data_IF_397277523677
#
_entry.id   IF_397277523677
#
_cell.length_a   1.000
_cell.length_b   1.000
_cell.length_c   1.000
_cell.angle_alpha   90.00
_cell.angle_beta   90.00
_cell.angle_gamma   90.00
#
_symmetry.space_group_name_H-M   'P 1'
#
loop_
_entity.id
_entity.type
_entity.pdbx_description
1 polymer ?
#
# COMPACT_ATOMS: atom_id res chain seq x y z
N UNK A 1 18.73 -17.21 -12.63
CA UNK A 1 17.01 -16.60 -12.73
C UNK A 1 16.95 -14.85 -12.56
N UNK A 2 16.34 -14.28 -13.06
CA UNK A 2 16.66 -13.11 -13.14
C UNK A 2 15.76 -12.85 -11.65
N UNK A 3 15.92 -11.70 -11.29
CA UNK A 3 15.61 -11.35 -9.99
C UNK A 3 13.77 -11.03 -9.94
N UNK A 4 12.85 -11.36 -9.54
CA UNK A 4 11.82 -10.41 -9.76
C UNK A 4 11.74 -9.13 -9.00
N UNK A 5 10.89 -8.14 -9.39
CA UNK A 5 11.35 -6.81 -8.49
C UNK A 5 10.45 -6.92 -7.03
N UNK A 6 10.98 -6.01 -6.36
CA UNK A 6 10.28 -6.61 -4.95
C UNK A 6 10.61 -4.58 -4.40
N UNK A 7 8.86 -4.20 -4.32
CA UNK A 7 9.00 -3.03 -3.61
C UNK A 7 8.29 -2.85 -2.35
N UNK A 8 8.62 -1.73 -1.59
CA UNK A 8 8.21 -1.54 -0.65
C UNK A 8 7.35 -0.52 0.03
N UNK A 9 5.77 -0.33 0.17
CA UNK A 9 5.54 0.97 0.57
C UNK A 9 4.90 0.62 2.22
N UNK A 10 4.79 1.99 2.90
CA UNK A 10 4.14 2.31 4.08
C UNK A 10 3.00 3.01 3.30
N UNK A 11 1.72 2.99 3.80
CA UNK A 11 0.97 3.81 4.19
C UNK A 11 0.66 4.75 5.55
N UNK A 12 1.11 6.11 5.24
CA UNK A 12 1.19 6.56 6.10
C UNK A 12 -0.27 7.66 6.55
N UNK A 13 -0.15 8.27 7.60
CA UNK A 13 -1.54 8.94 7.54
C UNK A 13 -2.09 9.50 9.18
N UNK A 14 -2.95 10.54 9.39
CA UNK A 14 -3.94 10.36 11.10
C UNK A 14 -3.98 9.39 10.93
N UNK A 15 -4.42 8.75 12.38
CA UNK A 15 -5.47 8.02 13.09
C UNK A 15 -7.20 8.68 12.48
N UNK A 16 -7.98 7.32 12.36
CA UNK A 16 -9.06 7.68 11.57
C UNK A 16 -9.32 7.46 10.12
N UNK A 17 -8.32 8.19 9.26
CA UNK A 17 -8.26 8.99 7.74
C UNK A 17 -8.83 7.72 6.58
N UNK A 18 -8.60 6.39 7.00
CA UNK A 18 -8.97 5.26 6.26
C UNK A 18 -7.87 4.26 5.64
N UNK A 19 -7.04 4.54 6.21
CA UNK A 19 -5.38 4.12 5.34
C UNK A 19 -5.85 2.36 5.59
N UNK A 20 -6.29 2.10 6.59
CA UNK A 20 -6.10 0.13 6.35
C UNK A 20 -7.47 -0.04 5.98
N UNK A 21 -8.53 0.85 5.28
CA UNK A 21 -9.63 0.11 4.75
C UNK A 21 -8.92 0.80 3.14
N UNK A 22 -8.36 1.73 2.79
CA UNK A 22 -7.27 1.67 1.42
C UNK A 22 -6.79 0.26 0.93
N UNK A 23 -5.90 -0.11 2.20
CA UNK A 23 -5.03 -1.20 2.00
C UNK A 23 -5.85 -2.42 1.41
N UNK A 24 -6.85 -2.93 3.09
CA UNK A 24 -7.52 -3.79 2.54
C UNK A 24 -8.50 -3.84 1.44
N UNK A 25 -8.81 -3.22 1.07
CA UNK A 25 -9.79 -2.75 -0.37
C UNK A 25 -8.80 -2.46 -1.63
N UNK A 26 -7.71 -2.35 -1.40
CA UNK A 26 -6.99 -2.85 -3.13
C UNK A 26 -6.20 -4.52 -2.99
N UNK A 27 -6.12 -4.86 -1.78
CA UNK A 27 -6.11 -6.48 -1.72
C UNK A 27 -6.97 -7.36 -1.89
N UNK A 28 -8.28 -7.17 -1.30
CA UNK A 28 -9.11 -7.68 -0.99
C UNK A 28 -10.56 -7.67 -2.39
N UNK A 29 -10.33 -6.43 -2.78
CA UNK A 29 -11.85 -5.97 -3.58
C UNK A 29 -13.13 -5.59 -2.79
N UNK A 30 -12.50 -5.58 -1.37
CA UNK A 30 -13.74 -5.33 -0.28
C UNK A 30 -13.23 -4.26 0.85
N UNK A 31 -14.85 -3.64 0.80
CA UNK A 31 -14.62 -2.99 2.10
C UNK A 31 -14.46 -3.45 3.58
N UNK A 32 -13.94 -3.08 4.73
CA UNK A 32 -14.04 -3.79 5.67
C UNK A 32 -15.35 -2.90 6.67
N UNK A 33 -15.68 -3.47 7.10
CA UNK A 33 -16.53 -2.64 8.36
C UNK A 33 -16.15 -2.28 9.73
N UNK A 34 -15.35 -3.31 10.24
CA UNK A 34 -14.33 -2.96 11.42
C UNK A 34 -12.87 -3.18 11.23
N UNK A 35 -12.28 -2.45 11.83
CA UNK A 35 -11.09 -2.25 11.56
C UNK A 35 -10.41 -2.00 13.15
N UNK A 36 -9.05 -2.95 13.40
CA UNK A 36 -8.24 -1.98 14.93
C UNK A 36 -7.44 -0.66 14.72
N UNK A 37 -7.83 0.14 15.08
CA UNK A 37 -7.19 1.25 14.62
C UNK A 37 -5.08 1.19 15.65
N UNK A 38 -5.35 0.67 15.98
CA UNK A 38 -3.87 0.14 16.75
C UNK A 38 -3.10 -0.32 16.42
N UNK A 39 -4.01 -1.70 15.47
CA UNK A 39 -3.01 -2.70 14.77
C UNK A 39 -1.95 -2.55 13.56
N UNK A 40 -0.93 -2.37 13.93
CA UNK A 40 0.20 -2.12 12.33
C UNK A 40 0.26 -3.37 11.70
N UNK A 41 0.06 -3.76 10.85
CA UNK A 41 -0.04 -5.03 9.76
C UNK A 41 1.12 -4.76 8.61
N UNK A 42 1.99 -6.25 8.16
CA UNK A 42 2.63 -5.91 6.53
C UNK A 42 1.99 -6.72 6.09
N UNK A 43 1.98 -6.39 4.57
CA UNK A 43 0.81 -7.73 3.54
C UNK A 43 1.76 -7.89 2.66
N UNK A 44 1.56 -8.78 1.81
CA UNK A 44 2.52 -9.28 0.83
C UNK A 44 1.73 -9.98 -0.82
N UNK A 45 1.71 -8.72 -1.79
CA UNK A 45 0.69 -8.56 -2.78
C UNK A 45 1.54 -8.80 -3.88
N UNK A 46 1.48 -9.64 -5.15
CA UNK A 46 1.60 -10.04 -6.05
C UNK A 46 0.81 -9.01 -7.27
N UNK A 47 1.27 -8.70 -8.39
CA UNK A 47 0.27 -8.00 -9.04
C UNK A 47 1.41 -8.01 -10.52
N UNK A 48 0.60 -7.93 -12.15
CA UNK A 48 1.14 -8.21 -13.12
C UNK A 48 0.82 -6.49 -13.27
N UNK A 49 2.02 -5.94 -13.26
CA UNK A 49 2.90 -4.51 -13.84
C UNK A 49 3.50 -4.03 -14.89
N UNK A 50 3.01 -3.67 -16.26
CA UNK A 50 4.00 -3.68 -17.47
C UNK A 50 4.24 -5.03 -17.84
N UNK A 51 3.47 -5.31 -17.79
CA UNK A 51 3.50 -7.41 -18.39
C UNK A 51 5.03 -8.18 -17.02
N UNK A 52 5.21 -7.19 -15.99
CA UNK A 52 6.51 -8.15 -14.98
C UNK A 52 5.63 -8.08 -13.84
N UNK A 53 5.91 -9.57 -13.31
CA UNK A 53 5.39 -9.79 -11.74
C UNK A 53 6.19 -9.21 -10.69
N UNK A 54 5.11 -8.02 -10.24
CA UNK A 54 6.37 -7.36 -9.25
C UNK A 54 6.01 -7.83 -7.99
N UNK A 55 6.15 -7.83 -6.87
CA UNK A 55 6.16 -8.47 -5.58
C UNK A 55 5.85 -7.20 -4.73
N UNK A 56 5.25 -7.16 -3.96
CA UNK A 56 4.56 -5.56 -3.01
C UNK A 56 4.71 -6.13 -1.39
N UNK A 57 5.58 -5.21 -0.51
CA UNK A 57 5.36 -5.16 0.85
C UNK A 57 4.81 -4.11 1.24
N UNK A 58 3.55 -4.25 1.36
CA UNK A 58 2.83 -3.01 2.42
C UNK A 58 2.59 -3.22 3.72
N UNK A 59 3.32 -2.14 4.22
CA UNK A 59 2.99 -1.91 5.79
C UNK A 59 1.82 -0.93 5.95
N UNK A 60 0.94 -1.23 6.64
CA UNK A 60 -0.43 -0.40 6.68
C UNK A 60 0.09 -0.57 8.06
N UNK A 61 0.38 1.25 8.71
CA UNK A 61 0.40 2.11 10.45
C UNK A 61 -0.56 2.47 11.13
N UNK A 62 -0.29 1.44 12.55
CA UNK A 62 -1.09 2.28 13.24
C UNK A 62 -0.92 3.35 13.70
N UNK A 63 -2.32 4.42 13.09
CA UNK A 63 -2.12 5.66 13.40
C UNK A 63 -1.56 7.14 14.31
N UNK A 64 -0.69 6.12 15.30
CA UNK A 64 -0.08 7.00 16.11
C UNK A 64 1.34 7.79 15.41
N UNK A 65 1.42 9.25 15.30
CA UNK A 65 2.40 10.06 14.64
C UNK A 65 3.66 9.19 15.35
N UNK A 66 4.47 8.41 15.71
CA UNK A 66 6.01 8.37 16.19
C UNK A 66 7.18 7.89 15.47
N UNK A 67 7.21 8.17 13.96
CA UNK A 67 8.00 7.69 13.01
C UNK A 67 7.78 8.37 11.92
N UNK A 68 8.69 9.73 11.76
CA UNK A 68 8.57 10.52 10.60
C UNK A 68 9.85 9.80 10.11
N UNK A 69 9.01 8.75 9.12
CA UNK A 69 10.39 8.25 7.95
C UNK A 69 9.83 8.74 6.73
N UNK A 70 10.91 9.45 6.27
CA UNK A 70 10.32 10.21 4.74
C UNK A 70 10.37 9.27 3.78
N UNK A 71 9.26 8.37 3.35
CA UNK A 71 9.07 7.66 2.31
C UNK A 71 7.78 7.60 1.97
N UNK A 72 8.12 8.01 0.30
CA UNK A 72 6.52 7.89 -0.70
C UNK A 72 5.51 8.26 -0.30
N UNK A 73 4.82 9.34 -1.16
CA UNK A 73 3.79 9.34 -1.36
C UNK A 73 2.73 8.48 -2.91
N UNK A 74 1.68 7.98 -3.28
CA UNK A 74 1.48 7.13 -3.99
C UNK A 74 1.90 7.34 -5.50
N UNK A 75 2.87 7.41 -6.33
CA UNK A 75 3.02 7.50 -7.29
C UNK A 75 2.33 6.36 -8.46
N UNK A 76 0.76 6.83 -8.74
CA UNK A 76 0.55 5.63 -9.72
C UNK A 76 0.39 6.81 -11.25
N UNK A 77 2.02 6.22 -12.08
CA UNK A 77 2.19 7.05 -13.11
C UNK A 77 0.89 6.87 -13.86
N UNK A 78 0.02 7.71 -14.04
CA UNK A 78 -0.86 8.15 -15.17
C UNK A 78 -0.24 8.33 -16.39
N UNK A 79 -0.21 7.78 -17.11
CA UNK A 79 0.16 7.59 -18.76
C UNK A 79 -1.44 8.90 -19.16
N UNK A 80 -0.47 9.68 -19.26
CA UNK A 80 -1.79 10.47 -20.09
C UNK A 80 -1.28 10.14 -22.10
N UNK A 81 -1.94 9.18 -22.16
CA UNK A 81 -2.20 8.95 -23.37
C UNK A 81 -2.52 9.85 -24.72
N UNK A 82 -1.59 10.92 -24.91
CA UNK A 82 -1.84 11.98 -25.96
C UNK A 82 -2.96 11.14 -27.16
N UNK A 83 -3.94 11.55 -27.63
CA UNK A 83 -4.39 12.05 -28.42
C UNK A 83 -5.18 13.34 -28.54
#
# INVERSE_FOLDING_TARGET
>A
MAKSPEVKLAVLGRAGVGKSALVVRFLTRRFIWEYDPTLESTYRHQANIDDEMVTMEILDTAGQVRQITPVIVLYTREFYSSN
#
